data_IF_853102468971
#
_entry.id   IF_853102468971
#
_cell.length_a   1.000
_cell.length_b   1.000
_cell.length_c   1.000
_cell.angle_alpha   90.00
_cell.angle_beta   90.00
_cell.angle_gamma   90.00
#
_symmetry.space_group_name_H-M   'P 1'
#
loop_
_entity.id
_entity.type
_entity.pdbx_description
1 polymer ?
#
# COMPACT_ATOMS: atom_id res chain seq x y z
N UNK A 1 22.93 19.81 -21.09
CA UNK A 1 22.29 18.98 -21.39
C UNK A 1 22.81 17.77 -20.83
N UNK A 2 22.24 17.19 -19.45
CA UNK A 2 22.23 15.88 -18.92
C UNK A 2 20.64 15.68 -18.98
N UNK A 3 20.21 14.50 -19.40
CA UNK A 3 19.03 14.02 -19.50
C UNK A 3 18.84 13.08 -18.24
N UNK A 4 18.31 14.03 -17.30
CA UNK A 4 18.07 12.87 -15.83
C UNK A 4 16.84 11.59 -16.58
N UNK A 5 17.47 10.78 -16.17
CA UNK A 5 16.26 9.65 -15.92
C UNK A 5 15.30 9.21 -14.56
N UNK A 6 13.87 10.01 -15.29
CA UNK A 6 13.16 10.08 -14.61
C UNK A 6 12.57 9.18 -14.36
N UNK A 7 12.37 8.41 -13.00
CA UNK A 7 11.54 7.24 -12.53
C UNK A 7 10.41 8.02 -11.14
N UNK A 8 9.71 7.91 -11.13
CA UNK A 8 8.25 7.90 -11.07
C UNK A 8 8.59 8.36 -9.26
N UNK A 9 8.30 9.83 -9.19
CA UNK A 9 8.03 10.37 -7.70
C UNK A 9 6.95 9.20 -6.84
N UNK A 10 7.83 8.89 -5.84
CA UNK A 10 7.42 8.55 -4.04
C UNK A 10 6.33 9.82 -3.73
N UNK A 11 5.89 10.50 -4.49
CA UNK A 11 4.53 11.56 -4.10
C UNK A 11 3.88 10.71 -3.08
N UNK A 12 3.72 10.62 -1.84
CA UNK A 12 2.39 9.87 -0.79
C UNK A 12 1.35 10.72 -2.19
N UNK A 13 1.08 9.73 -2.86
CA UNK A 13 -0.19 10.32 -4.45
C UNK A 13 -1.38 9.38 -3.78
N UNK A 14 -2.17 9.61 -2.59
CA UNK A 14 -3.38 9.46 -2.34
C UNK A 14 -3.83 8.79 -3.16
N UNK A 15 -3.92 7.70 -4.05
CA UNK A 15 -4.20 7.61 -4.98
C UNK A 15 -6.20 6.95 -4.77
N UNK A 16 -6.70 7.74 -5.41
CA UNK A 16 -8.45 7.83 -5.00
C UNK A 16 -8.84 6.96 -6.42
N UNK A 17 -9.79 6.10 -5.63
CA UNK A 17 -10.85 5.27 -6.46
C UNK A 17 -12.01 6.47 -6.85
N UNK A 18 -11.97 7.33 -7.78
CA UNK A 18 -13.25 8.32 -8.57
C UNK A 18 -14.51 7.73 -8.62
N UNK A 19 -15.59 7.27 -8.42
CA UNK A 19 -16.96 6.70 -8.11
C UNK A 19 -18.39 7.74 -8.41
N UNK A 20 -18.78 7.53 -9.29
CA UNK A 20 -20.17 7.92 -10.01
C UNK A 20 -21.38 7.31 -9.81
N UNK A 21 -21.98 7.84 -8.93
CA UNK A 21 -23.55 7.19 -8.59
C UNK A 21 -24.55 7.60 -8.39
N UNK A 22 -25.71 7.14 -8.92
CA UNK A 22 -27.07 7.92 -8.97
C UNK A 22 -26.72 9.78 -8.68
N UNK A 23 -25.45 10.16 -9.57
CA UNK A 23 -25.66 12.03 -9.05
C UNK A 23 -25.05 12.35 -7.95
N UNK A 24 -24.53 11.75 -7.33
CA UNK A 24 -23.08 11.55 -6.54
C UNK A 24 -21.79 11.35 -6.85
N UNK A 25 -20.51 11.91 -7.06
CA UNK A 25 -19.30 11.61 -7.06
C UNK A 25 -18.85 11.47 -5.82
N UNK A 26 -18.36 10.22 -5.30
CA UNK A 26 -16.90 9.61 -4.10
C UNK A 26 -15.83 9.71 -4.51
N UNK A 27 -14.42 10.01 -3.87
CA UNK A 27 -12.84 9.91 -4.22
C UNK A 27 -12.60 9.12 -2.75
N UNK A 28 -12.44 7.51 -2.98
CA UNK A 28 -12.61 6.91 -2.37
C UNK A 28 -10.56 6.22 -2.05
N UNK A 29 -10.19 7.09 -0.52
CA UNK A 29 -8.49 6.53 -1.13
C UNK A 29 -8.66 4.87 -0.96
N UNK A 30 -7.74 4.67 -1.77
CA UNK A 30 -7.64 3.31 -2.52
C UNK A 30 -6.98 2.22 -1.19
N UNK A 31 -5.83 3.00 -0.25
CA UNK A 31 -5.43 2.10 0.48
C UNK A 31 -6.60 1.74 1.99
N UNK A 32 -7.55 2.62 1.85
CA UNK A 32 -8.98 1.97 2.82
C UNK A 32 -9.78 1.14 2.27
N UNK A 33 -9.35 0.37 0.92
CA UNK A 33 -10.24 -0.63 0.20
C UNK A 33 -9.50 -1.79 1.24
N UNK A 34 -10.53 -2.62 1.31
CA UNK A 34 -10.40 -4.18 1.87
C UNK A 34 -10.81 -5.09 0.76
N UNK A 35 -11.84 -5.30 0.10
CA UNK A 35 -12.35 -5.83 -1.06
C UNK A 35 -13.47 -5.07 -2.31
N UNK A 36 -13.77 -5.86 -3.25
CA UNK A 36 -14.31 -5.32 -4.33
C UNK A 36 -15.36 -6.84 -4.67
N UNK A 37 -16.82 -6.76 -3.91
CA UNK A 37 -17.38 -7.99 -4.55
C UNK A 37 -18.48 -7.50 -5.70
N UNK A 38 -18.55 -8.60 -6.86
CA UNK A 38 -19.97 -8.14 -7.70
C UNK A 38 -20.67 -8.94 -7.13
N UNK A 39 -22.35 -8.35 -7.47
CA UNK A 39 -23.57 -9.24 -7.19
C UNK A 39 -24.64 -8.72 -8.70
N UNK A 40 -25.20 -9.07 -8.86
CA UNK A 40 -26.15 -8.75 -9.96
C UNK A 40 -25.84 -7.36 -10.71
N UNK A 41 -24.76 -7.30 -11.19
CA UNK A 41 -23.94 -6.14 -11.43
C UNK A 41 -23.39 -4.74 -10.73
N UNK A 42 -24.07 -5.14 -9.36
CA UNK A 42 -23.87 -4.07 -8.35
C UNK A 42 -22.35 -4.45 -7.94
N UNK A 43 -21.34 -3.31 -8.36
CA UNK A 43 -20.10 -3.20 -7.22
C UNK A 43 -20.18 -3.49 -5.68
N UNK A 44 -19.82 -3.92 -5.03
CA UNK A 44 -19.81 -3.34 -3.53
C UNK A 44 -18.38 -2.82 -3.08
N UNK A 45 -17.53 -2.15 -2.78
CA UNK A 45 -16.48 -1.68 -2.59
C UNK A 45 -16.54 -1.62 -1.21
N UNK A 46 -16.00 -2.28 -0.11
CA UNK A 46 -15.84 -2.55 1.43
C UNK A 46 -14.52 -1.74 1.82
N UNK A 47 -14.60 -0.41 2.46
CA UNK A 47 -13.40 -0.22 2.72
C UNK A 47 -13.62 -0.50 4.58
N UNK A 48 -12.48 0.26 5.31
CA UNK A 48 -12.15 0.31 6.86
C UNK A 48 -13.26 1.04 7.28
N UNK A 49 -13.95 1.71 6.95
CA UNK A 49 -14.68 2.81 7.46
C UNK A 49 -16.59 2.59 6.86
N UNK A 50 -16.51 2.64 5.66
CA UNK A 50 -18.21 2.22 4.90
C UNK A 50 -17.66 1.12 4.08
N UNK A 51 -19.10 1.43 3.29
CA UNK A 51 -19.57 0.50 2.09
C UNK A 51 -19.73 1.56 0.83
N UNK A 52 -18.70 1.30 -0.36
CA UNK A 52 -20.12 2.03 -1.50
C UNK A 52 -20.30 1.08 -2.61
N UNK A 53 -21.44 1.47 -3.34
CA UNK A 53 -22.11 0.71 -4.83
C UNK A 53 -22.42 1.69 -5.75
N UNK A 54 -21.18 0.64 -6.87
CA UNK A 54 -22.00 1.71 -7.88
C UNK A 54 -22.25 0.41 -8.85
N UNK A 55 -22.66 0.87 -9.85
CA UNK A 55 -23.14 -0.32 -11.52
C UNK A 55 -22.30 -0.60 -12.21
N UNK A 56 -21.62 -0.89 -12.43
CA UNK A 56 -20.01 -1.23 -12.95
C UNK A 56 -19.61 -2.77 -13.25
N UNK A 57 -18.56 -3.31 -14.07
CA UNK A 57 -18.09 -4.26 -14.15
C UNK A 57 -16.93 -3.98 -13.32
N UNK A 58 -16.74 -5.61 -12.76
CA UNK A 58 -15.37 -5.36 -11.98
C UNK A 58 -14.19 -5.71 -12.64
N UNK A 59 -14.11 -6.25 -13.62
CA UNK A 59 -12.69 -5.96 -14.82
C UNK A 59 -12.84 -4.21 -14.90
N UNK A 60 -13.89 -3.27 -15.36
CA UNK A 60 -13.53 -2.28 -15.33
C UNK A 60 -12.90 -1.14 -14.34
N UNK A 61 -13.61 -1.77 -12.95
CA UNK A 61 -13.13 -1.20 -12.00
C UNK A 61 -11.22 -1.31 -11.74
N UNK A 62 -10.86 -2.48 -11.84
CA UNK A 62 -9.74 -3.21 -11.47
C UNK A 62 -8.74 -2.53 -12.75
N UNK A 63 -9.07 -1.93 -14.10
CA UNK A 63 -8.32 -0.99 -15.04
C UNK A 63 -8.04 0.11 -13.70
N UNK A 64 -9.12 0.76 -13.15
CA UNK A 64 -8.63 2.22 -12.89
C UNK A 64 -8.11 2.48 -10.89
N UNK A 65 -7.61 0.25 -10.34
CA UNK A 65 -7.07 0.29 -9.69
C UNK A 65 -5.70 0.09 -9.89
N UNK A 66 -4.85 1.18 -9.92
CA UNK A 66 -3.35 0.96 -10.63
C UNK A 66 -2.54 0.41 -9.59
N UNK A 67 -2.02 -0.02 -10.28
CA UNK A 67 -0.82 -1.38 -9.67
C UNK A 67 -0.95 -2.65 -9.40
N UNK A 68 -0.10 -3.45 -8.78
CA UNK A 68 -0.13 -4.39 -8.32
C UNK A 68 -1.03 -4.55 -6.75
N UNK A 69 -1.91 -3.84 -6.37
CA UNK A 69 -2.46 -3.92 -5.20
C UNK A 69 -3.60 -4.64 -5.00
N UNK A 70 -4.32 -4.93 -6.00
CA UNK A 70 -5.24 -6.05 -6.23
C UNK A 70 -5.41 -7.35 -6.97
N UNK A 71 -5.80 -8.34 -5.68
CA UNK A 71 -5.50 -9.22 -6.26
C UNK A 71 -7.37 -10.20 -6.78
N UNK A 72 -7.43 -10.69 -8.27
CA UNK A 72 -8.28 -11.06 -8.51
C UNK A 72 -8.50 -12.46 -8.16
N UNK A 73 -9.02 -12.85 -7.30
CA UNK A 73 -9.06 -14.77 -6.39
C UNK A 73 -10.40 -15.10 -6.76
N UNK A 74 -11.46 -14.61 -7.89
CA UNK A 74 -13.10 -15.13 -7.71
C UNK A 74 -13.33 -14.41 -9.10
N UNK A 75 -14.60 -14.84 -9.36
CA UNK A 75 -15.23 -13.91 -11.26
C UNK A 75 -15.94 -13.06 -10.25
N UNK A 76 -16.00 -13.05 -9.03
CA UNK A 76 -16.81 -11.94 -8.14
C UNK A 76 -16.22 -11.22 -7.15
N UNK A 77 -15.01 -11.32 -7.13
CA UNK A 77 -13.74 -10.69 -6.15
C UNK A 77 -12.48 -10.49 -6.70
N UNK A 78 -12.61 -9.25 -5.98
CA UNK A 78 -11.39 -8.18 -6.12
C UNK A 78 -10.47 -7.94 -4.60
N UNK A 79 -9.33 -8.27 -4.25
CA UNK A 79 -8.73 -8.39 -3.22
C UNK A 79 -7.63 -7.15 -2.87
N UNK A 80 -8.32 -6.79 -1.47
CA UNK A 80 -6.39 -5.95 -1.42
C UNK A 80 -5.50 -6.58 -1.03
N UNK A 81 -4.35 -6.81 -1.52
CA UNK A 81 -3.38 -7.44 -0.82
C UNK A 81 -2.49 -6.97 0.31
N UNK A 82 -1.99 -5.67 0.33
CA UNK A 82 -1.82 -5.81 1.79
C UNK A 82 -2.63 -5.87 2.97
N UNK A 83 -4.36 -6.12 3.00
CA UNK A 83 -5.39 -6.41 4.07
C UNK A 83 -5.52 -8.00 4.36
N UNK A 84 -4.43 -8.92 3.20
CA UNK A 84 -4.66 -10.06 3.28
C UNK A 84 -3.50 -10.14 4.66
N UNK A 85 -4.26 -11.22 5.73
CA UNK A 85 -3.65 -11.70 6.63
C UNK A 85 -3.36 -13.37 6.80
N UNK A 86 -4.02 -14.17 5.60
CA UNK A 86 -4.08 -15.49 5.97
C UNK A 86 -4.83 -15.81 4.73
N UNK A 87 -4.46 -17.39 3.95
CA UNK A 87 -5.14 -18.01 2.97
C UNK A 87 -5.51 -19.72 2.94
N UNK A 88 -5.52 -20.17 2.11
CA UNK A 88 -5.81 -21.35 2.41
C UNK A 88 -6.23 -21.88 0.26
N UNK A 89 -6.85 -22.88 0.06
CA UNK A 89 -7.11 -23.31 -1.22
C UNK A 89 -8.52 -22.59 -1.94
N UNK A 90 -9.49 -22.27 -0.79
CA UNK A 90 -10.91 -22.31 -0.77
C UNK A 90 -11.42 -20.23 -0.67
N UNK A 91 -10.60 -19.88 0.52
CA UNK A 91 -11.03 -19.11 1.11
C UNK A 91 -8.84 -17.72 1.24
N UNK A 92 -9.54 -16.80 1.61
CA UNK A 92 -8.28 -15.50 1.78
C UNK A 92 -9.17 -15.13 2.75
N UNK A 93 -8.13 -14.59 4.12
CA UNK A 93 -8.64 -14.31 5.26
C UNK A 93 -8.07 -12.69 4.91
N UNK A 94 -8.93 -11.23 5.31
CA UNK A 94 -8.34 -10.17 5.43
C UNK A 94 -8.64 -9.70 6.94
N UNK A 95 -7.68 -8.92 7.10
CA UNK A 95 -7.54 -7.76 8.51
C UNK A 95 -8.93 -7.16 8.50
N UNK A 96 -9.05 -6.73 9.75
CA UNK A 96 -9.84 -6.27 10.44
C UNK A 96 -12.00 -6.71 9.72
N UNK A 97 -11.76 -7.63 9.33
CA UNK A 97 -13.10 -8.20 9.20
C UNK A 97 -13.40 -9.68 9.08
N UNK A 98 -14.34 -10.21 9.29
CA UNK A 98 -14.72 -11.84 9.66
C UNK A 98 -14.87 -11.98 8.39
N UNK A 99 -15.14 -11.80 7.37
CA UNK A 99 -15.23 -12.84 6.06
C UNK A 99 -14.44 -13.06 5.40
N UNK A 100 -14.52 -14.37 5.22
CA UNK A 100 -13.90 -15.19 4.40
C UNK A 100 -14.39 -15.17 2.72
N UNK A 101 -12.97 -14.45 2.11
CA UNK A 101 -13.51 -14.10 0.46
C UNK A 101 -12.66 -15.36 -0.25
N UNK A 102 -14.15 -15.73 -0.73
CA UNK A 102 -13.79 -17.00 -1.08
C UNK A 102 -12.71 -17.30 -2.72
N UNK A 103 -12.28 -18.64 -2.83
CA UNK A 103 -11.48 -18.58 -4.23
C UNK A 103 -11.89 -19.52 -4.95
N UNK A 104 -12.21 -19.52 -6.11
CA UNK A 104 -13.02 -20.87 -7.14
C UNK A 104 -11.80 -21.18 -7.48
N UNK A 105 -11.82 -22.37 -7.78
CA UNK A 105 -11.45 -23.16 -8.75
C UNK A 105 -10.09 -22.88 -9.99
N UNK A 106 -11.23 -22.04 -10.76
CA UNK A 106 -10.30 -21.85 -11.39
C UNK A 106 -8.61 -20.74 -11.30
N UNK A 107 -8.96 -20.14 -10.42
CA UNK A 107 -8.25 -19.12 -9.83
C UNK A 107 -7.42 -19.62 -8.81
N UNK A 108 -7.53 -20.58 -8.15
CA UNK A 108 -7.00 -21.45 -6.73
C UNK A 108 -5.22 -21.31 -6.77
N UNK A 109 -4.59 -22.25 -8.28
CA UNK A 109 -3.60 -21.87 -8.88
C UNK A 109 -2.59 -20.67 -8.51
N UNK A 110 -3.09 -19.60 -9.42
CA UNK A 110 -2.86 -18.49 -9.44
C UNK A 110 -2.63 -17.78 -8.52
N UNK A 111 -3.69 -17.39 -7.43
CA UNK A 111 -3.86 -16.98 -6.24
C UNK A 111 -2.28 -17.69 -5.24
N UNK A 112 -2.37 -19.21 -5.05
CA UNK A 112 -1.88 -19.50 -4.43
C UNK A 112 -0.09 -19.29 -5.03
N UNK A 113 0.06 -19.33 -6.17
CA UNK A 113 1.32 -19.13 -6.59
C UNK A 113 1.86 -17.74 -6.42
N UNK A 114 1.25 -16.15 -6.87
CA UNK A 114 1.05 -15.17 -6.79
C UNK A 114 1.10 -15.09 -4.91
N UNK A 115 0.54 -15.56 -3.73
CA UNK A 115 0.65 -15.34 -2.38
C UNK A 115 2.26 -15.50 -1.92
N UNK A 116 2.64 -17.37 -2.67
CA UNK A 116 3.71 -17.26 -2.36
C UNK A 116 4.91 -16.71 -2.86
N UNK A 117 4.54 -16.77 -4.15
CA UNK A 117 6.08 -15.40 -4.73
C UNK A 117 6.04 -14.27 -4.59
N UNK A 118 5.03 -13.81 -3.37
CA UNK A 118 5.02 -12.34 -2.94
C UNK A 118 6.25 -11.93 -2.59
N UNK A 119 6.70 -10.88 -2.98
CA UNK A 119 7.98 -10.04 -2.98
C UNK A 119 8.14 -9.76 -1.80
N UNK A 120 8.92 -10.79 -0.45
CA UNK A 120 8.90 -10.12 0.53
C UNK A 120 9.52 -8.43 0.68
N UNK A 121 8.34 -8.04 1.75
CA UNK A 121 8.25 -6.57 1.18
C UNK A 121 8.02 -6.05 3.25
N UNK A 122 8.95 -5.41 3.07
CA UNK A 122 8.84 -4.53 4.95
C UNK A 122 7.68 -3.60 4.23
N UNK A 123 6.80 -2.55 5.31
CA UNK A 123 5.67 -2.06 5.38
C UNK A 123 6.42 -1.44 6.62
N UNK A 124 6.45 0.10 6.29
CA UNK A 124 6.63 0.79 7.08
C UNK A 124 5.18 2.02 7.65
N UNK A 125 4.63 1.92 8.26
CA UNK A 125 3.46 2.73 9.06
C UNK A 125 3.36 4.05 9.26
N UNK A 126 3.01 4.71 8.82
CA UNK A 126 3.24 5.75 9.72
C UNK A 126 1.77 6.04 10.97
N UNK A 127 2.18 6.14 12.31
CA UNK A 127 1.61 6.22 13.09
C UNK A 127 1.51 7.43 14.25
N UNK A 128 1.78 8.73 13.23
CA UNK A 128 1.32 9.93 13.83
C UNK A 128 1.59 11.15 12.50
N UNK A 129 1.12 12.20 12.67
CA UNK A 129 1.23 13.53 12.32
C UNK A 129 0.68 13.94 11.04
N UNK A 130 0.58 14.24 10.15
CA UNK A 130 -0.08 14.61 8.93
C UNK A 130 0.07 13.45 8.14
N UNK A 131 0.97 12.53 8.27
CA UNK A 131 1.34 10.75 7.31
C UNK A 131 0.50 10.37 8.39
N UNK A 132 -0.20 10.24 9.16
CA UNK A 132 -0.96 8.94 10.06
C UNK A 132 -2.03 8.18 9.08
N UNK A 133 -1.64 6.75 9.15
CA UNK A 133 -2.27 6.05 8.65
C UNK A 133 -1.60 5.51 7.05
N UNK A 134 -1.05 6.50 7.12
CA UNK A 134 0.14 6.25 5.37
C UNK A 134 0.71 4.68 5.45
N UNK A 135 0.88 3.97 4.11
CA UNK A 135 1.40 3.04 4.29
C UNK A 135 2.96 2.91 2.89
N UNK A 136 4.06 2.62 3.44
CA UNK A 136 5.02 2.38 2.05
C UNK A 136 5.37 1.50 2.24
N UNK A 137 5.44 0.79 1.22
CA UNK A 137 6.03 -0.77 1.26
C UNK A 137 7.42 -0.49 0.57
N UNK A 138 8.51 -1.14 1.11
CA UNK A 138 9.94 -1.16 0.85
C UNK A 138 10.07 -2.48 0.74
N UNK A 139 10.66 -2.63 -0.85
CA UNK A 139 10.93 -4.19 -1.50
C UNK A 139 12.13 -4.83 -0.47
N UNK A 140 12.54 -6.42 -0.24
CA UNK A 140 13.58 -6.72 0.06
C UNK A 140 14.92 -6.45 -0.57
N UNK A 141 15.97 -5.40 0.53
CA UNK A 141 17.03 -5.12 0.25
C UNK A 141 17.03 -3.55 -0.37
N UNK A 142 15.67 -2.95 -0.77
CA UNK A 142 15.88 -1.68 -1.39
C UNK A 142 16.07 -0.86 -0.42
N UNK A 143 16.88 0.55 -0.56
CA UNK A 143 16.92 1.48 0.47
C UNK A 143 15.74 2.26 -0.35
N UNK A 144 15.38 2.77 0.91
CA UNK A 144 14.24 4.04 0.71
C UNK A 144 15.12 5.48 1.21
N UNK A 145 15.07 6.41 0.97
CA UNK A 145 15.68 7.34 1.24
C UNK A 145 14.23 8.29 1.43
N UNK A 146 14.58 8.98 2.82
CA UNK A 146 13.45 9.71 3.34
C UNK A 146 13.95 11.31 3.91
N UNK A 147 13.19 12.01 3.51
CA UNK A 147 13.75 13.46 3.72
C UNK A 147 12.44 14.63 2.76
N UNK A 148 12.67 16.12 3.73
CA UNK A 148 12.33 17.00 2.65
C UNK A 148 12.79 17.60 1.37
N UNK A 149 13.17 17.04 0.83
CA UNK A 149 14.12 17.39 -0.62
C UNK A 149 13.59 16.26 -1.61
N UNK A 150 12.06 16.48 -2.34
CA UNK A 150 11.42 15.71 -3.53
C UNK A 150 12.47 15.36 -4.74
N UNK A 151 13.89 16.15 -5.07
CA UNK A 151 14.61 15.82 -5.73
C UNK A 151 15.47 14.76 -5.79
N UNK A 152 15.63 14.47 -4.13
CA UNK A 152 16.53 13.70 -3.69
C UNK A 152 16.56 12.70 -2.73
N UNK A 153 14.97 12.20 -2.57
CA UNK A 153 14.56 11.10 -1.78
C UNK A 153 13.60 10.89 -1.95
N UNK A 154 13.34 9.40 -1.82
CA UNK A 154 12.22 8.20 -2.17
C UNK A 154 10.99 8.99 -1.60
N UNK A 155 10.67 9.11 -0.05
CA UNK A 155 9.82 9.36 0.55
C UNK A 155 9.95 11.35 1.05
N UNK A 156 9.08 11.90 0.73
CA UNK A 156 8.81 13.04 1.03
C UNK A 156 8.15 13.76 2.02
N UNK A 157 8.87 14.17 3.23
CA UNK A 157 8.08 14.30 4.43
C UNK A 157 8.69 15.86 4.75
N UNK A 158 7.50 16.78 3.88
CA UNK A 158 7.68 18.26 3.94
C UNK A 158 6.97 19.15 5.43
N UNK A 159 8.47 18.64 6.05
CA UNK A 159 7.94 19.34 7.58
C UNK A 159 9.03 20.28 7.88
N UNK A 160 9.46 21.28 8.64
CA UNK A 160 10.49 22.18 9.03
C UNK A 160 11.69 21.68 9.70
N UNK A 161 11.00 20.85 10.51
CA UNK A 161 12.42 19.68 11.03
C UNK A 161 13.05 18.92 10.18
N UNK A 162 12.74 18.23 9.28
CA UNK A 162 13.34 17.35 8.05
C UNK A 162 14.46 17.29 7.23
N UNK A 163 15.42 17.08 7.86
CA UNK A 163 16.53 17.67 6.84
C UNK A 163 16.15 17.17 5.24
N UNK A 164 17.07 17.90 4.38
CA UNK A 164 16.58 17.41 2.57
C UNK A 164 16.79 16.07 2.53
N UNK A 165 18.06 15.39 2.93
CA UNK A 165 17.84 13.41 3.68
C UNK A 165 18.00 13.62 4.93
N UNK A 166 16.97 13.24 5.14
CA UNK A 166 16.97 12.56 6.43
C UNK A 166 17.37 11.37 7.12
N UNK A 167 16.89 10.49 6.60
CA UNK A 167 17.33 9.25 6.86
C UNK A 167 17.35 8.06 5.79
N UNK A 168 17.62 6.90 5.60
CA UNK A 168 17.62 5.79 5.09
C UNK A 168 17.13 5.05 5.84
N UNK A 169 16.14 4.02 4.91
CA UNK A 169 15.55 2.85 5.51
C UNK A 169 15.69 1.65 4.27
N UNK A 170 16.31 0.22 4.82
CA UNK A 170 16.30 -0.88 4.16
C UNK A 170 16.11 -2.20 4.78
N UNK A 171 14.50 -2.86 4.82
CA UNK A 171 13.87 -3.86 4.88
C UNK A 171 14.99 -5.21 4.60
N UNK A 172 15.71 -6.02 5.52
CA UNK A 172 16.76 -7.00 5.37
C UNK A 172 15.62 -8.25 5.47
N UNK A 173 15.62 -9.43 4.56
CA UNK A 173 14.57 -10.24 4.43
C UNK A 173 15.06 -11.55 5.09
N UNK A 174 16.23 -11.57 5.16
CA UNK A 174 16.89 -12.93 5.36
C UNK A 174 16.56 -12.64 6.89
N UNK A 175 17.01 -11.66 7.66
CA UNK A 175 17.17 -11.36 9.10
C UNK A 175 15.98 -10.74 9.71
N UNK A 176 14.77 -10.65 8.89
CA UNK A 176 13.15 -10.08 9.25
C UNK A 176 13.73 -8.78 9.77
N UNK A 177 14.64 -7.92 9.61
CA UNK A 177 15.20 -6.44 10.20
C UNK A 177 15.12 -5.42 9.34
N UNK A 178 14.42 -4.51 9.66
CA UNK A 178 14.77 -2.93 9.64
C UNK A 178 16.22 -2.61 9.71
N UNK A 179 17.13 -1.86 8.86
CA UNK A 179 18.08 -1.05 9.11
C UNK A 179 17.60 0.29 8.70
N UNK A 180 18.13 1.50 9.45
CA UNK A 180 17.60 2.62 9.30
C UNK A 180 19.50 3.60 9.42
N UNK A 181 19.25 4.22 8.94
CA UNK A 181 21.33 4.92 8.67
C UNK A 181 20.38 6.72 8.52
N UNK A 182 20.46 7.16 10.12
CA UNK A 182 20.59 8.76 9.82
C UNK A 182 21.70 9.48 9.30
N UNK A 183 20.71 10.12 7.90
CA UNK A 183 21.55 11.55 7.77
C UNK A 183 21.19 12.97 7.87
N UNK A 184 20.42 13.03 9.11
CA UNK A 184 19.69 14.36 9.95
C UNK A 184 20.71 15.31 10.51
N UNK A 185 20.38 16.38 10.33
CA UNK A 185 21.22 17.35 11.14
C UNK A 185 20.45 17.33 12.95
N UNK A 186 19.19 17.25 13.03
CA UNK A 186 18.43 17.16 14.07
C UNK A 186 18.69 15.50 15.11
N UNK A 187 18.87 14.41 13.97
CA UNK A 187 18.83 13.08 14.37
C UNK A 187 17.34 12.59 13.93
N UNK A 188 17.44 11.33 14.04
CA UNK A 188 16.64 10.49 13.71
C UNK A 188 16.60 9.68 15.11
N UNK A 189 15.25 9.29 15.42
CA UNK A 189 14.88 8.82 17.13
C UNK A 189 13.89 7.75 16.84
N UNK A 190 14.44 6.84 17.71
CA UNK A 190 13.55 5.45 17.87
C UNK A 190 12.52 5.64 19.54
N UNK A 191 11.24 5.37 19.10
CA UNK A 191 10.33 5.51 20.16
C UNK A 191 10.44 7.12 20.57
N UNK A 192 10.65 7.79 20.26
CA UNK A 192 10.33 9.32 20.55
C UNK A 192 11.76 9.67 21.63
N UNK A 193 12.98 8.96 22.02
CA UNK A 193 13.42 8.98 23.24
C UNK A 193 15.29 8.73 22.85
N UNK A 194 14.99 7.69 22.09
CA UNK A 194 16.86 7.03 21.61
C UNK A 194 17.02 7.65 20.49
N UNK A 195 17.81 8.38 20.42
CA UNK A 195 18.60 8.91 19.14
C UNK A 195 19.63 7.87 18.55
N UNK A 196 19.50 7.63 17.50
CA UNK A 196 20.37 7.00 16.64
C UNK A 196 21.17 7.46 16.45
N UNK A 197 22.96 7.10 16.59
CA UNK A 197 23.51 7.17 16.29
C UNK A 197 23.90 7.45 14.27
N UNK A 198 24.05 8.76 14.51
CA UNK A 198 24.69 9.30 12.98
C UNK A 198 25.80 7.96 12.59
N UNK A 199 26.21 7.67 11.37
CA UNK A 199 27.17 6.54 10.51
C UNK A 199 27.78 7.90 10.07
#
# INVERSE_FOLDING_TARGET
MKEGKHMNNLSVSTNYLCLSTRGSNYKIPIDTILYIESNNRILTIHTLSETYQCYEKLNTLKEHLTGNNFLRCHQSYLVAINQIIGYNNQSITLRDTDTAIPVSRQYQKKTRDFLKNQPSCGTLICTCGIYEGSMIRIKAEQRVLIGRDGNVVDVVINLPLVSRIHCEITYHKKEQKYEIIDYSSNGTFIEGNTRLIPK
#
